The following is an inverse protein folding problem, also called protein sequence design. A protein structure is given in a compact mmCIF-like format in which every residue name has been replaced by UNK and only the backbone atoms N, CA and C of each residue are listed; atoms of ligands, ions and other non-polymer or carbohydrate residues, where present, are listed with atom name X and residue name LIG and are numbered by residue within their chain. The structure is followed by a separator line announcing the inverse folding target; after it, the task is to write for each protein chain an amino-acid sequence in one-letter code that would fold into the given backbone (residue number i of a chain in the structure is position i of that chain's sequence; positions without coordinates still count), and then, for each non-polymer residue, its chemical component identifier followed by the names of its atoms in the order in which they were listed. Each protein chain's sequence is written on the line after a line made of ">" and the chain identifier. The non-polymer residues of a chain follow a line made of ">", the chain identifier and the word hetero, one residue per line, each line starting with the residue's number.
data_IF_070345004031
#
_entry.id   IF_070345004031
#
_cell.length_a   1.000
_cell.length_b   1.000
_cell.length_c   1.000
_cell.angle_alpha   90.00
_cell.angle_beta   90.00
_cell.angle_gamma   90.00
#
_symmetry.space_group_name_H-M   'P 1'
#
loop_
_entity.id
_entity.type
_entity.pdbx_description
1 polymer ?
#
# COMPACT_ATOMS: atom_id res chain seq x y z
N UNK A 1 -14.11 -21.07 4.64
CA UNK A 1 -13.11 -20.03 4.34
C UNK A 1 -13.53 -19.04 3.41
N UNK A 2 -13.90 -17.65 3.84
CA UNK A 2 -14.38 -16.61 2.77
C UNK A 2 -13.35 -16.56 1.88
N UNK A 3 -13.99 -16.63 0.62
CA UNK A 3 -13.23 -16.45 -0.64
C UNK A 3 -12.61 -15.03 -0.78
N UNK A 4 -11.26 -15.36 -1.40
CA UNK A 4 -10.29 -13.76 -1.14
C UNK A 4 -10.85 -13.47 -2.27
N UNK A 5 -11.43 -11.56 -1.93
CA UNK A 5 -11.79 -11.11 -3.45
C UNK A 5 -10.95 -10.71 -4.30
N UNK A 6 -11.73 -11.43 -5.42
CA UNK A 6 -11.15 -11.50 -6.40
C UNK A 6 -10.22 -9.62 -7.29
N UNK A 7 -9.41 -9.92 -6.97
CA UNK A 7 -8.19 -8.57 -6.94
C UNK A 7 -8.26 -8.13 -8.73
N UNK A 8 -9.10 -7.04 -9.21
CA UNK A 8 -9.08 -6.36 -10.65
C UNK A 8 -7.89 -6.40 -10.97
N UNK A 9 -7.43 -7.21 -12.42
CA UNK A 9 -6.78 -7.26 -13.52
C UNK A 9 -5.72 -5.64 -13.24
N UNK A 10 -5.92 -4.87 -12.15
CA UNK A 10 -5.28 -3.38 -12.40
C UNK A 10 -4.95 -2.90 -11.76
N UNK A 11 -4.36 -3.67 -10.65
CA UNK A 11 -3.05 -3.53 -9.51
C UNK A 11 -1.69 -3.41 -9.72
N UNK A 12 -1.03 -2.29 -9.28
CA UNK A 12 0.44 -2.25 -9.41
C UNK A 12 1.28 -3.95 -9.45
N UNK A 13 2.22 -4.39 -10.25
CA UNK A 13 2.71 -6.16 -10.71
C UNK A 13 3.26 -5.99 -9.17
N UNK A 14 3.44 -7.60 -8.67
CA UNK A 14 3.73 -8.23 -7.55
C UNK A 14 5.57 -8.19 -7.64
N UNK A 15 6.24 -7.66 -6.62
CA UNK A 15 7.55 -7.76 -7.42
C UNK A 15 7.49 -8.86 -7.17
N UNK A 16 7.22 -10.26 -6.61
CA UNK A 16 7.82 -11.60 -7.10
C UNK A 16 7.14 -12.12 -8.53
N UNK A 17 6.04 -11.82 -8.90
CA UNK A 17 5.40 -12.16 -10.42
C UNK A 17 6.21 -11.24 -11.17
N UNK A 18 7.02 -10.18 -11.20
CA UNK A 18 8.08 -9.41 -11.98
C UNK A 18 9.13 -10.22 -11.84
N UNK A 19 9.95 -10.87 -10.47
CA UNK A 19 11.24 -11.23 -10.58
C UNK A 19 11.01 -13.34 -10.90
N UNK A 20 9.88 -13.63 -11.78
CA UNK A 20 9.49 -15.04 -12.28
C UNK A 20 9.28 -14.76 -13.88
N UNK A 21 9.45 -13.04 -14.19
CA UNK A 21 8.58 -13.30 -15.56
C UNK A 21 9.59 -13.95 -16.59
N UNK A 22 9.29 -14.39 -17.58
CA UNK A 22 10.64 -14.82 -18.66
C UNK A 22 11.28 -13.56 -19.08
N UNK A 23 10.74 -11.95 -19.60
CA UNK A 23 11.32 -11.00 -19.53
C UNK A 23 12.45 -10.34 -18.61
N UNK A 24 12.44 -10.54 -17.50
CA UNK A 24 12.85 -10.19 -15.99
C UNK A 24 14.16 -11.72 -15.93
N UNK A 25 13.80 -12.56 -16.50
CA UNK A 25 15.21 -13.71 -16.60
C UNK A 25 16.04 -13.54 -17.80
N UNK A 26 15.51 -12.86 -18.96
CA UNK A 26 16.20 -12.52 -19.83
C UNK A 26 16.73 -11.35 -20.12
N UNK A 27 16.61 -10.62 -19.00
CA UNK A 27 17.13 -8.99 -19.41
C UNK A 27 18.53 -8.84 -19.36
N UNK A 28 18.83 -8.12 -20.33
CA UNK A 28 20.83 -8.07 -19.79
C UNK A 28 20.90 -6.70 -18.05
N UNK A 29 20.09 -5.66 -17.94
CA UNK A 29 20.13 -5.31 -16.76
C UNK A 29 18.85 -5.52 -15.93
N UNK A 30 18.86 -5.95 -15.31
CA UNK A 30 17.86 -6.66 -14.47
C UNK A 30 17.27 -5.61 -13.31
N UNK A 31 18.05 -5.02 -12.89
CA UNK A 31 17.53 -3.60 -12.17
C UNK A 31 16.91 -2.24 -13.13
N UNK A 32 17.26 -2.17 -13.94
CA UNK A 32 16.73 -1.15 -15.01
C UNK A 32 15.49 -1.76 -15.71
N UNK A 33 15.08 -3.40 -16.18
CA UNK A 33 13.85 -4.02 -16.24
C UNK A 33 13.17 -3.80 -15.46
N UNK A 34 13.27 -4.17 -14.07
CA UNK A 34 12.50 -3.94 -12.91
C UNK A 34 12.18 -2.88 -12.64
N UNK A 35 13.09 -1.96 -12.50
CA UNK A 35 12.71 -0.34 -12.42
C UNK A 35 11.42 -0.02 -13.27
N UNK A 36 11.74 -0.37 -14.64
CA UNK A 36 10.41 0.57 -15.39
C UNK A 36 9.55 -0.31 -15.12
N UNK A 37 9.59 -1.78 -14.95
CA UNK A 37 7.81 -2.53 -14.48
C UNK A 37 7.18 -2.03 -12.91
N UNK A 38 7.98 -1.53 -12.03
CA UNK A 38 7.93 -0.67 -10.72
C UNK A 38 7.00 0.36 -11.15
N UNK A 39 6.86 1.14 -12.21
CA UNK A 39 6.61 2.65 -12.66
C UNK A 39 5.30 2.41 -12.49
N UNK A 40 4.64 3.15 -12.03
CA UNK A 40 2.89 2.88 -11.87
C UNK A 40 2.35 4.23 -12.33
N UNK A 41 1.33 4.35 -13.24
CA UNK A 41 0.80 5.35 -14.17
C UNK A 41 -0.38 6.15 -13.06
N UNK A 42 -0.38 7.70 -13.26
CA UNK A 42 -1.37 8.27 -12.94
C UNK A 42 -3.29 7.75 -12.96
N UNK A 43 -2.87 7.07 -14.25
CA UNK A 43 -4.10 6.36 -14.12
C UNK A 43 -4.25 4.72 -13.58
N UNK A 44 -3.58 4.31 -13.30
CA UNK A 44 -3.62 2.78 -12.32
C UNK A 44 -3.52 3.66 -10.69
N UNK A 45 -3.00 4.83 -10.22
CA UNK A 45 -3.15 5.15 -9.46
C UNK A 45 -5.04 5.49 -8.81
N UNK A 46 -5.24 6.10 -10.28
CA UNK A 46 -6.77 6.97 -9.90
C UNK A 46 -7.91 5.73 -9.65
N UNK A 47 -7.21 4.67 -10.83
CA UNK A 47 -8.02 3.05 -10.86
C UNK A 47 -8.10 2.45 -9.27
N UNK A 48 -7.01 2.52 -8.96
CA UNK A 48 -7.12 1.73 -7.32
C UNK A 48 -7.38 2.68 -6.41
N UNK A 49 -7.19 3.59 -6.41
CA UNK A 49 -7.82 5.00 -5.31
C UNK A 49 -9.43 4.80 -5.17
N UNK A 50 -9.79 4.91 -6.56
CA UNK A 50 -11.60 4.47 -6.84
C UNK A 50 -11.80 3.18 -6.30
N UNK A 51 -11.10 2.22 -7.04
CA UNK A 51 -11.32 0.77 -6.30
C UNK A 51 -11.39 0.86 -4.81
N UNK A 52 -10.79 1.38 -3.91
CA UNK A 52 -10.44 1.32 -2.95
C UNK A 52 -10.90 2.34 -2.03
N UNK A 53 -11.78 2.91 -2.61
CA UNK A 53 -12.99 3.71 -1.61
C UNK A 53 -13.68 3.35 -0.30
N UNK A 54 -13.75 3.32 1.12
CA UNK A 54 -14.06 3.01 2.05
C UNK A 54 -13.18 2.48 3.27
N UNK A 55 -11.55 1.95 1.96
CA UNK A 55 -10.44 1.67 2.88
C UNK A 55 -10.64 0.43 3.52
N UNK A 56 -10.51 0.30 5.07
CA UNK A 56 -10.96 -0.52 5.71
C UNK A 56 -12.40 -1.61 5.97
N UNK A 57 -13.31 -1.01 4.79
CA UNK A 57 -14.81 -1.46 4.93
C UNK A 57 -14.79 -1.75 3.67
N UNK A 58 -13.52 -1.61 3.15
CA UNK A 58 -13.59 -2.13 1.83
C UNK A 58 -12.47 -3.55 1.26
N UNK A 59 -12.86 -4.73 1.06
CA UNK A 59 -12.03 -6.07 0.74
C UNK A 59 -11.13 -5.66 0.24
N UNK A 60 -10.99 -4.93 -1.05
CA UNK A 60 -9.87 -4.30 -2.08
C UNK A 60 -8.65 -3.61 -1.41
N UNK A 61 -9.13 -3.39 0.12
CA UNK A 61 -8.39 -2.88 0.37
C UNK A 61 -6.96 -3.04 0.91
N UNK A 62 -7.67 -4.41 1.63
CA UNK A 62 -6.64 -5.27 2.49
C UNK A 62 -5.59 -6.09 1.47
N UNK A 63 -6.65 -6.30 0.22
CA UNK A 63 -6.10 -6.94 -0.83
C UNK A 63 -5.05 -6.33 -1.36
N UNK A 64 -5.03 -4.94 -1.92
CA UNK A 64 -4.18 -4.22 -2.63
C UNK A 64 -2.98 -4.09 -1.65
N UNK A 65 -3.10 -3.48 -0.52
CA UNK A 65 -1.64 -3.39 0.71
C UNK A 65 -1.28 -5.17 0.51
N UNK A 66 -1.93 -5.96 0.70
CA UNK A 66 -1.09 -7.55 1.00
C UNK A 66 0.39 -7.51 -0.15
N UNK A 67 1.31 -7.86 0.96
CA UNK A 67 2.78 -7.70 0.02
C UNK A 67 3.11 -7.07 -0.19
N UNK A 68 2.88 -5.83 0.03
CA UNK A 68 3.50 -4.22 -0.55
C UNK A 68 4.19 -4.07 0.72
N UNK A 69 4.82 -2.97 0.31
CA UNK A 69 5.48 -1.84 1.19
C UNK A 69 4.24 -0.69 1.10
N UNK A 70 4.11 -0.31 2.86
CA UNK A 70 2.94 0.71 3.02
C UNK A 70 3.95 2.08 3.77
N UNK A 71 3.46 3.02 4.33
CA UNK A 71 3.80 4.29 4.76
C UNK A 71 3.98 3.80 6.26
N UNK A 72 2.95 2.90 6.38
CA UNK A 72 2.60 2.31 7.92
C UNK A 72 3.20 1.02 8.48
N UNK A 73 4.10 0.57 7.34
CA UNK A 73 5.16 -0.24 7.77
C UNK A 73 6.72 -0.23 7.48
N UNK A 74 6.71 1.06 6.92
CA UNK A 74 7.92 1.29 6.32
C UNK A 74 9.37 1.97 7.22
N UNK A 75 8.86 2.24 8.52
CA UNK A 75 10.23 2.23 9.32
C UNK A 75 10.87 0.89 9.51
N UNK A 76 9.53 -0.04 9.77
CA UNK A 76 9.80 -1.71 10.00
C UNK A 76 10.49 -2.26 8.55
N UNK A 77 10.47 -1.66 7.85
CA UNK A 77 11.25 -2.46 6.57
C UNK A 77 12.66 -1.57 6.38
N UNK A 78 12.76 -0.64 6.85
CA UNK A 78 14.13 -0.14 6.73
C UNK A 78 15.02 -0.69 7.85
N UNK A 79 14.08 -0.74 9.33
CA UNK A 79 14.94 -1.28 10.17
C UNK A 79 15.29 -3.25 9.46
N UNK A 80 14.45 -3.96 9.08
CA UNK A 80 14.81 -5.10 8.79
C UNK A 80 16.19 -5.03 7.45
N UNK A 81 15.89 -4.23 6.68
CA UNK A 81 17.10 -3.85 5.59
C UNK A 81 18.45 -4.03 6.36
N UNK A 82 18.41 -2.70 7.21
CA UNK A 82 20.14 -2.57 8.49
C UNK A 82 20.32 -3.87 8.77
N UNK A 83 19.37 -4.34 9.34
CA UNK A 83 19.36 -5.64 10.38
C UNK A 83 19.91 -6.62 9.37
N UNK A 84 19.63 -6.88 7.98
CA UNK A 84 19.75 -7.61 6.99
C UNK A 84 18.68 -9.22 7.54
N UNK A 85 17.42 -8.76 8.64
CA UNK A 85 16.97 -9.86 8.60
C UNK A 85 14.95 -9.23 8.54
N UNK A 86 14.60 -10.62 8.17
CA UNK A 86 12.75 -10.31 8.03
C UNK A 86 12.67 -10.93 9.41
N UNK A 87 11.68 -9.78 10.17
CA UNK A 87 11.23 -10.55 11.52
C UNK A 87 10.26 -11.25 11.13
N UNK A 88 9.37 -11.69 12.26
CA UNK A 88 8.27 -12.91 12.22
C UNK A 88 6.73 -11.27 12.14
N UNK A 89 7.43 -10.26 13.06
CA UNK A 89 6.10 -9.08 13.07
C UNK A 89 6.17 -8.15 11.61
N UNK A 90 7.52 -8.08 11.06
CA UNK A 90 6.95 -7.64 9.62
C UNK A 90 6.68 -8.57 8.72
N UNK A 91 7.38 -9.77 8.73
CA UNK A 91 6.20 -10.86 7.69
C UNK A 91 4.78 -10.83 7.74
N UNK A 92 4.16 -10.45 9.30
CA UNK A 92 3.00 -10.52 9.87
C UNK A 92 2.04 -9.40 9.17
N UNK A 93 2.88 -8.31 9.06
CA UNK A 93 2.67 -7.23 8.87
C UNK A 93 1.94 -7.22 7.02
N UNK A 94 3.05 -7.52 6.65
CA UNK A 94 3.14 -7.47 4.90
C UNK A 94 1.93 -8.60 4.50
N UNK A 95 1.79 -9.27 5.28
CA UNK A 95 0.33 -10.74 5.05
C UNK A 95 -0.54 -9.98 5.27
N UNK A 96 -0.67 -8.95 5.84
CA UNK A 96 -2.33 -8.09 6.02
C UNK A 96 -2.77 -9.09 7.47
N UNK A 97 -1.77 -9.85 7.92
CA UNK A 97 -2.32 -10.58 9.15
C UNK A 97 -2.10 -10.72 10.78
N UNK A 98 -2.67 -8.79 10.67
CA UNK A 98 -2.45 -8.53 12.27
C UNK A 98 -4.12 -7.88 12.18
N UNK A 99 -4.45 -8.41 13.18
CA UNK A 99 -5.95 -7.67 13.37
C UNK A 99 -5.60 -7.14 14.73
N UNK A 100 -5.60 -5.78 14.50
CA UNK A 100 -5.25 -4.08 15.63
C UNK A 100 -6.72 -3.57 15.88
N UNK A 101 -7.72 -4.38 15.60
CA UNK A 101 -9.22 -3.64 15.72
C UNK A 101 -9.83 -3.47 17.07
N UNK A 102 -9.24 -4.32 17.89
CA UNK A 102 -9.88 -4.03 19.53
C UNK A 102 -8.38 -3.66 20.10
N UNK A 103 -7.66 -2.87 19.83
CA UNK A 103 -6.18 -2.16 20.29
C UNK A 103 -6.76 -0.51 20.40
N UNK A 104 -7.11 -0.38 21.80
CA UNK A 104 -8.02 0.80 22.68
C UNK A 104 -7.75 2.09 21.27
N UNK A 105 -6.00 2.13 21.39
CA UNK A 105 -5.87 3.62 20.34
C UNK A 105 -5.97 3.30 19.01
N UNK A 106 -6.36 2.37 18.38
CA UNK A 106 -6.45 1.52 17.16
C UNK A 106 -8.47 2.21 16.86
N UNK A 107 -9.27 1.93 18.24
CA UNK A 107 -10.37 2.38 18.09
C UNK A 107 -10.98 3.73 18.42
N UNK A 108 -10.20 4.48 19.22
CA UNK A 108 -10.08 5.53 19.35
C UNK A 108 -10.35 6.36 17.65
N UNK A 109 -9.41 6.04 16.96
CA UNK A 109 -8.83 6.67 15.92
C UNK A 109 -10.03 6.76 15.24
N UNK A 110 -10.49 5.15 14.92
CA UNK A 110 -11.82 5.06 13.80
C UNK A 110 -13.04 5.70 14.46
N UNK A 111 -13.33 5.98 15.82
CA UNK A 111 -14.62 6.75 16.07
C UNK A 111 -14.15 8.12 16.33
N UNK A 112 -12.76 8.58 15.78
CA UNK A 112 -12.93 10.05 16.11
C UNK A 112 -12.20 11.11 14.54
N UNK A 113 -12.27 9.61 13.29
CA UNK A 113 -11.63 9.87 12.41
C UNK A 113 -12.34 11.16 11.41
N UNK A 114 -14.00 11.37 11.66
CA UNK A 114 -14.52 11.74 10.71
C UNK A 114 -14.90 13.02 11.37
N UNK A 115 -14.97 13.35 12.58
CA UNK A 115 -14.94 14.57 13.28
C UNK A 115 -13.41 15.54 13.29
N UNK A 116 -12.44 14.35 13.00
CA UNK A 116 -10.94 15.54 13.03
C UNK A 116 -10.71 15.96 11.61
N UNK A 117 -11.57 15.17 10.84
CA UNK A 117 -11.58 15.41 9.09
C UNK A 117 -12.43 16.64 9.19
N UNK A 118 -13.80 16.75 9.57
CA UNK A 118 -14.48 17.91 9.71
C UNK A 118 -13.62 19.48 10.76
N UNK A 119 -13.67 19.14 11.46
CA UNK A 119 -12.80 20.19 11.99
C UNK A 119 -11.31 20.42 11.03
N UNK A 120 -10.76 20.16 10.42
CA UNK A 120 -9.31 19.90 9.64
C UNK A 120 -10.14 20.80 8.24
N UNK A 121 -11.17 20.00 7.90
CA UNK A 121 -11.78 20.90 6.47
C UNK A 121 -12.28 22.03 6.77
N UNK A 122 -13.03 22.44 7.67
CA UNK A 122 -13.21 23.69 8.58
C UNK A 122 -12.38 24.35 8.95
N UNK A 123 -11.40 24.86 9.35
CA UNK A 123 -9.86 24.99 9.44
C UNK A 123 -9.29 25.66 8.25
N UNK A 124 -9.24 24.61 7.51
CA UNK A 124 -8.43 24.98 6.53
C UNK A 124 -9.40 25.27 5.08
N UNK A 125 -10.46 25.33 5.02
CA UNK A 125 -11.07 25.72 3.67
C UNK A 125 -11.22 24.82 2.62
N UNK A 126 -10.33 23.20 3.04
CA UNK A 126 -10.71 21.85 2.29
C UNK A 126 -11.63 21.10 1.77
N UNK A 127 -11.78 20.40 1.02
CA UNK A 127 -12.92 18.87 0.92
C UNK A 127 -12.18 17.89 0.66
N UNK A 128 -12.56 17.04 2.40
CA UNK A 128 -11.36 16.15 2.16
C UNK A 128 -12.24 14.82 0.99
N UNK A 129 -11.25 14.81 -0.04
CA UNK A 129 -11.41 13.83 -1.09
C UNK A 129 -10.82 12.49 0.25
N UNK A 130 -11.55 11.29 0.59
CA UNK A 130 -11.68 10.03 1.25
C UNK A 130 -10.62 9.58 0.84
N UNK A 131 -9.46 9.69 -0.07
CA UNK A 131 -8.67 9.05 -1.36
C UNK A 131 -7.37 9.26 -0.36
N UNK A 132 -7.12 8.49 0.55
CA UNK A 132 -5.61 8.00 1.44
C UNK A 132 -4.38 7.89 0.27
N UNK A 133 -4.82 6.87 -1.46
CA UNK A 133 -3.84 6.24 -2.04
C UNK A 133 -3.19 7.42 -2.49
N UNK A 134 -3.72 8.57 -3.05
CA UNK A 134 -2.81 9.48 -3.41
C UNK A 134 -0.89 9.69 -2.95
N UNK A 135 -1.42 9.75 -1.07
CA UNK A 135 0.02 9.76 -0.51
C UNK A 135 0.74 8.52 -0.32
N UNK A 136 0.35 7.31 -0.83
CA UNK A 136 0.89 6.17 -0.62
C UNK A 136 1.73 5.58 -1.56
N UNK A 137 1.20 5.99 -2.68
CA UNK A 137 1.80 5.91 -4.52
C UNK A 137 3.25 6.61 -4.31
N UNK A 138 2.65 7.74 -3.90
CA UNK A 138 3.80 8.59 -4.54
C UNK A 138 5.21 8.62 -3.69
N UNK A 139 5.35 7.44 -2.25
CA UNK A 139 6.77 7.22 -2.00
C UNK A 139 7.73 6.08 -2.91
N UNK A 140 7.30 5.35 -3.92
CA UNK A 140 7.71 4.87 -4.91
C UNK A 140 8.79 5.89 -6.38
N UNK A 141 7.48 7.07 -6.14
CA UNK A 141 8.43 8.11 -6.89
C UNK A 141 9.86 8.71 -5.77
N UNK A 142 9.88 9.06 -5.30
CA UNK A 142 10.53 9.52 -4.03
C UNK A 142 12.02 8.45 -4.06
N UNK A 143 11.67 7.30 -4.42
CA UNK A 143 13.16 6.41 -4.14
C UNK A 143 13.93 6.20 -5.27
N UNK A 144 13.09 6.46 -6.87
CA UNK A 144 13.76 6.24 -8.46
C UNK A 144 14.65 7.51 -9.17
N UNK A 145 14.57 8.08 -8.05
CA UNK A 145 15.26 9.13 -8.52
C UNK A 145 14.83 9.77 -10.44
N UNK A 146 13.91 10.25 -10.32
CA UNK A 146 13.64 10.89 -11.51
C UNK A 146 12.46 12.24 -11.10
#
# INVERSE_FOLDING_TARGET
>A
MAEEPQTPDVLVPLLNDLMIHPDYLGAEDLHTWLRRQLLVSHKKINQTTAATIGQRENALWAAVRKLRFTASNFGHILSAFDKKKLTVSLKKRLLSAYNLEKRAPVQWGVTHEQVCIAEYCKEFGCTSLVSWVQHQMVLSKAFLGV
#
